data_IF_053889747110
#
_entry.id   IF_053889747110
#
_cell.length_a   1.000
_cell.length_b   1.000
_cell.length_c   1.000
_cell.angle_alpha   90.00
_cell.angle_beta   90.00
_cell.angle_gamma   90.00
#
_symmetry.space_group_name_H-M   'P 1'
#
loop_
_entity.id
_entity.type
_entity.pdbx_description
1 polymer ?
#
# COMPACT_ATOMS: atom_id res chain seq x y z
N UNK A 1 61.71 -30.23 14.24
CA UNK A 1 60.76 -30.28 13.62
C UNK A 1 59.32 -29.99 13.63
N UNK A 2 58.62 -31.07 14.69
CA UNK A 2 57.38 -30.94 15.09
C UNK A 2 56.30 -30.06 16.12
N UNK A 3 57.99 -29.29 17.10
CA UNK A 3 57.29 -28.15 18.00
C UNK A 3 57.26 -26.96 17.43
N UNK A 4 57.85 -26.44 16.71
CA UNK A 4 58.22 -25.45 15.84
C UNK A 4 56.42 -25.39 14.66
N UNK A 5 55.72 -26.63 14.70
CA UNK A 5 54.74 -26.75 13.46
C UNK A 5 54.19 -26.40 14.62
N UNK A 6 53.57 -27.14 15.72
CA UNK A 6 52.63 -26.81 16.55
C UNK A 6 52.22 -25.73 16.82
N UNK A 7 53.56 -24.66 17.40
CA UNK A 7 53.73 -23.24 17.88
C UNK A 7 53.13 -22.32 16.39
N UNK A 8 53.46 -22.54 14.88
CA UNK A 8 52.44 -22.19 14.22
C UNK A 8 51.33 -21.97 13.95
N UNK A 9 50.64 -23.51 14.22
CA UNK A 9 49.53 -24.05 14.00
C UNK A 9 48.70 -22.84 15.33
N UNK A 10 49.36 -22.80 16.55
CA UNK A 10 48.80 -21.94 17.78
C UNK A 10 48.60 -20.56 17.18
N UNK A 11 49.97 -19.47 16.80
CA UNK A 11 49.88 -18.70 16.06
C UNK A 11 48.85 -18.32 14.99
N UNK A 12 48.31 -19.42 14.40
CA UNK A 12 47.15 -19.06 13.07
C UNK A 12 46.03 -19.18 13.62
N UNK A 13 45.80 -20.24 14.50
CA UNK A 13 44.66 -20.24 15.32
C UNK A 13 44.10 -19.01 16.19
N UNK A 14 45.10 -18.20 16.80
CA UNK A 14 44.87 -16.27 17.43
C UNK A 14 44.63 -15.80 16.37
N UNK A 15 45.47 -15.54 15.48
CA UNK A 15 44.86 -14.46 14.44
C UNK A 15 43.72 -14.83 13.96
N UNK A 16 43.18 -15.91 13.55
CA UNK A 16 41.90 -16.74 13.19
C UNK A 16 40.86 -15.95 13.69
N UNK A 17 41.03 -16.63 15.03
CA UNK A 17 40.16 -15.71 16.03
C UNK A 17 40.09 -14.15 16.56
N UNK A 18 41.13 -13.83 16.43
CA UNK A 18 41.44 -12.13 16.31
C UNK A 18 40.75 -11.24 15.48
N UNK A 19 41.05 -12.14 14.13
CA UNK A 19 40.29 -11.51 12.69
C UNK A 19 38.47 -11.73 13.04
N UNK A 20 38.12 -13.00 13.53
CA UNK A 20 37.01 -13.35 13.61
C UNK A 20 36.08 -12.16 14.88
N UNK A 21 37.00 -12.07 16.12
CA UNK A 21 36.48 -10.66 17.12
C UNK A 21 36.55 -9.29 16.46
N UNK A 22 37.41 -9.24 15.40
CA UNK A 22 37.16 -7.89 14.81
C UNK A 22 36.16 -7.86 13.81
N UNK A 23 35.99 -9.12 13.21
CA UNK A 23 34.76 -8.59 12.16
C UNK A 23 33.37 -8.41 13.06
N UNK A 24 33.20 -9.57 13.63
CA UNK A 24 31.99 -9.32 14.66
C UNK A 24 32.13 -7.73 15.23
N UNK A 25 32.88 -7.37 15.58
CA UNK A 25 33.04 -5.71 16.63
C UNK A 25 32.45 -5.06 15.34
N UNK A 26 32.98 -4.73 14.17
CA UNK A 26 32.75 -4.11 12.94
C UNK A 26 31.09 -4.12 12.42
N UNK A 27 30.66 -5.52 12.54
CA UNK A 27 28.81 -5.98 12.37
C UNK A 27 28.05 -5.48 13.79
N UNK A 28 29.00 -5.34 14.79
CA UNK A 28 28.55 -4.92 16.15
C UNK A 28 28.46 -3.35 16.05
N UNK A 29 29.29 -2.86 15.66
CA UNK A 29 29.40 -1.43 15.73
C UNK A 29 28.57 -0.60 14.72
N UNK A 30 28.52 -1.41 13.62
CA UNK A 30 27.84 -0.97 12.00
C UNK A 30 26.29 -1.59 12.49
N UNK A 31 25.69 -1.89 13.94
CA UNK A 31 24.72 -2.59 14.20
C UNK A 31 23.89 -1.31 15.05
N UNK A 32 25.31 -0.97 16.20
CA UNK A 32 24.82 0.01 17.02
C UNK A 32 24.85 1.24 16.56
N UNK A 33 25.52 1.61 15.38
CA UNK A 33 25.67 3.11 14.92
C UNK A 33 24.30 2.87 13.62
N UNK A 34 23.55 1.77 13.94
CA UNK A 34 22.24 2.13 12.66
C UNK A 34 21.53 3.12 13.50
N UNK A 35 21.42 4.00 12.79
CA UNK A 35 20.46 5.05 13.24
C UNK A 35 19.44 4.64 12.16
N UNK A 36 18.05 3.99 12.08
CA UNK A 36 17.12 3.95 11.13
C UNK A 36 17.02 5.43 10.48
N UNK A 37 17.59 5.35 9.22
CA UNK A 37 17.55 6.77 8.70
C UNK A 37 16.16 7.70 8.66
N UNK A 38 15.15 6.77 8.95
CA UNK A 38 13.83 7.50 8.49
C UNK A 38 12.97 7.27 10.23
N UNK A 39 13.53 8.09 11.34
CA UNK A 39 12.68 8.85 11.70
C UNK A 39 12.38 9.89 11.09
N UNK A 40 11.64 10.17 10.31
CA UNK A 40 10.94 11.02 9.91
C UNK A 40 9.99 12.12 11.15
N UNK A 41 10.10 12.99 12.27
CA UNK A 41 9.33 13.45 12.85
C UNK A 41 8.31 13.37 12.00
N UNK A 42 6.94 13.04 12.28
CA UNK A 42 5.60 13.83 11.90
C UNK A 42 5.85 15.24 11.68
N UNK A 43 6.23 15.98 10.94
CA UNK A 43 5.92 17.02 10.36
C UNK A 43 4.74 17.12 9.25
N UNK A 44 4.12 17.64 10.01
CA UNK A 44 2.81 18.58 9.66
C UNK A 44 3.33 19.52 8.72
N UNK A 45 3.23 19.25 7.22
CA UNK A 45 3.97 20.33 6.53
C UNK A 45 3.58 21.87 7.11
N UNK A 46 4.35 22.66 7.38
CA UNK A 46 3.83 23.92 7.66
C UNK A 46 2.95 24.84 6.96
N UNK A 47 3.12 24.21 5.89
CA UNK A 47 1.86 24.54 4.63
C UNK A 47 0.52 24.07 4.51
N UNK A 48 0.36 23.13 5.88
CA UNK A 48 -0.94 22.11 6.11
C UNK A 48 -1.53 23.62 6.96
N UNK A 49 -0.69 24.28 7.85
CA UNK A 49 -1.54 25.26 8.50
C UNK A 49 -1.89 26.49 8.26
N UNK A 50 -1.22 27.17 7.22
CA UNK A 50 -1.83 27.91 6.37
C UNK A 50 -3.72 27.78 5.97
N UNK A 51 -2.98 26.61 5.01
CA UNK A 51 -4.33 26.58 4.01
C UNK A 51 -5.69 25.69 4.79
N UNK A 52 -5.40 25.07 6.41
CA UNK A 52 -6.44 24.73 6.99
C UNK A 52 -7.30 26.26 7.51
N UNK A 53 -6.56 27.06 8.16
CA UNK A 53 -7.11 29.17 8.13
C UNK A 53 -8.11 28.99 7.18
N UNK A 54 -7.99 28.43 6.06
CA UNK A 54 -9.17 29.65 4.97
C UNK A 54 -10.32 28.89 4.00
N UNK A 55 -9.98 27.72 4.37
CA UNK A 55 -11.02 26.60 4.16
C UNK A 55 -12.18 26.28 5.20
N UNK A 56 -13.24 26.82 4.93
CA UNK A 56 -14.47 26.74 5.31
C UNK A 56 -15.11 25.34 5.24
N UNK A 57 -15.85 24.62 6.26
CA UNK A 57 -15.70 23.19 6.73
C UNK A 57 -16.46 22.46 5.35
N UNK A 58 -16.19 21.08 5.37
CA UNK A 58 -16.75 19.70 4.60
C UNK A 58 -18.06 19.97 4.75
N UNK A 59 -18.63 20.82 3.74
CA UNK A 59 -20.57 20.79 3.79
C UNK A 59 -20.44 18.96 3.65
N UNK A 60 -21.34 18.38 4.51
CA UNK A 60 -22.04 17.29 4.27
C UNK A 60 -22.54 16.65 3.15
N UNK A 61 -22.25 16.17 2.47
CA UNK A 61 -23.45 16.30 0.37
C UNK A 61 -24.09 15.47 1.28
N UNK A 62 -24.94 15.84 1.17
CA UNK A 62 -26.39 15.40 1.31
C UNK A 62 -27.51 15.41 0.00
N UNK A 63 -26.96 14.55 -1.28
CA UNK A 63 -27.63 14.04 -2.38
C UNK A 63 -27.93 12.80 -1.86
N UNK A 64 -29.85 12.74 -1.66
CA UNK A 64 -30.60 11.71 -1.76
C UNK A 64 -30.20 10.58 -0.91
N UNK A 65 -29.66 10.20 0.18
CA UNK A 65 -30.39 8.97 0.81
C UNK A 65 -30.02 7.68 0.77
N UNK A 66 -28.31 7.71 1.07
CA UNK A 66 -27.47 6.99 1.42
C UNK A 66 -26.00 7.07 1.87
N UNK A 67 -25.87 7.17 3.56
CA UNK A 67 -24.97 7.55 4.32
C UNK A 67 -23.63 6.46 3.75
N UNK A 68 -22.53 7.12 3.86
CA UNK A 68 -21.68 6.50 3.11
C UNK A 68 -20.46 7.14 3.62
N UNK A 69 -19.06 6.21 4.04
CA UNK A 69 -17.61 6.91 4.31
C UNK A 69 -17.41 7.80 3.46
N UNK A 70 -17.02 9.00 3.63
CA UNK A 70 -15.97 10.20 3.35
C UNK A 70 -14.94 9.95 3.13
N UNK A 71 -14.36 9.01 2.08
CA UNK A 71 -13.04 9.00 2.18
C UNK A 71 -12.40 9.74 1.22
N UNK A 72 -11.41 10.20 1.31
CA UNK A 72 -10.69 11.20 0.53
C UNK A 72 -9.80 10.60 -0.45
N UNK A 73 -9.88 11.12 -1.54
CA UNK A 73 -9.54 10.54 -3.17
C UNK A 73 -8.18 11.14 -3.08
N UNK A 74 -7.56 10.47 -4.24
CA UNK A 74 -6.56 10.60 -4.62
C UNK A 74 -6.58 9.52 -5.76
N UNK A 75 -5.62 10.35 -7.16
CA UNK A 75 -5.31 9.55 -8.28
C UNK A 75 -3.65 8.96 -8.40
N UNK A 76 -3.64 7.70 -8.76
CA UNK A 76 -1.86 7.44 -8.77
C UNK A 76 -0.64 8.44 -9.30
N UNK A 77 -1.59 9.20 -9.93
CA UNK A 77 -1.42 10.12 -10.81
C UNK A 77 -1.55 11.74 -10.39
N UNK A 78 -1.58 11.94 -9.13
CA UNK A 78 -2.05 13.01 -8.72
C UNK A 78 -1.87 14.52 -9.33
N UNK A 79 -1.15 14.49 -10.47
CA UNK A 79 -1.10 15.65 -11.66
C UNK A 79 -1.01 15.64 -12.90
N UNK A 80 -1.17 14.07 -12.84
CA UNK A 80 -1.68 13.54 -14.08
C UNK A 80 -0.52 13.52 -15.29
N UNK A 81 0.66 13.36 -15.03
CA UNK A 81 1.62 13.00 -15.31
C UNK A 81 2.56 11.88 -16.01
N UNK A 82 1.54 11.41 -16.72
CA UNK A 82 1.62 9.84 -17.11
C UNK A 82 2.61 9.73 -18.02
N UNK A 83 3.62 11.26 -18.51
CA UNK A 83 4.61 10.48 -19.29
C UNK A 83 5.92 10.12 -18.57
N UNK A 84 5.80 9.75 -17.06
CA UNK A 84 6.49 9.04 -16.42
C UNK A 84 5.78 7.77 -15.97
N UNK A 85 6.41 6.42 -16.81
CA UNK A 85 6.12 5.39 -16.24
C UNK A 85 5.86 4.78 -14.92
N UNK A 86 6.70 5.62 -13.99
CA UNK A 86 6.97 5.34 -12.66
C UNK A 86 5.26 5.17 -11.85
N UNK A 87 4.43 6.08 -12.65
CA UNK A 87 3.26 6.84 -12.49
C UNK A 87 2.17 5.69 -12.60
N UNK A 88 2.31 4.51 -13.48
CA UNK A 88 1.62 3.23 -13.25
C UNK A 88 1.87 2.37 -12.84
N UNK A 89 2.86 2.77 -11.26
CA UNK A 89 2.58 1.64 -10.78
C UNK A 89 2.47 1.83 -8.95
N UNK A 90 1.44 3.30 -8.94
CA UNK A 90 1.82 3.61 -7.75
C UNK A 90 -0.03 3.10 -6.79
N UNK A 91 -0.11 1.82 -7.46
CA UNK A 91 -1.97 1.62 -7.34
C UNK A 91 -1.99 1.34 -6.00
N UNK A 92 -1.46 0.54 -5.31
CA UNK A 92 -1.07 0.71 -4.22
C UNK A 92 -1.06 1.80 -3.31
N UNK A 93 0.20 2.35 -3.28
CA UNK A 93 0.67 3.42 -2.41
C UNK A 93 -0.71 4.46 -2.28
N UNK A 94 -1.15 5.04 -3.54
CA UNK A 94 -2.16 6.02 -3.80
C UNK A 94 -3.59 4.90 -2.51
N UNK A 95 -3.52 4.18 -2.63
CA UNK A 95 -5.06 3.22 -2.46
C UNK A 95 -4.73 3.58 -0.35
N UNK A 96 -3.47 2.94 -0.08
CA UNK A 96 -3.13 2.75 1.25
C UNK A 96 -3.24 4.52 1.95
N UNK A 97 -2.62 5.25 1.02
CA UNK A 97 -2.93 7.27 1.55
C UNK A 97 -4.15 7.36 1.51
N UNK A 98 -5.03 6.68 0.61
CA UNK A 98 -7.11 7.48 1.01
C UNK A 98 -7.17 6.36 2.35
N UNK A 99 -6.72 5.19 2.34
CA UNK A 99 -7.44 4.50 3.56
C UNK A 99 -6.81 4.91 4.39
N UNK A 100 -5.71 5.63 4.99
CA UNK A 100 -4.82 5.53 6.25
C UNK A 100 -5.48 6.72 6.24
N UNK A 101 -5.42 8.35 5.13
CA UNK A 101 -6.15 9.58 5.70
C UNK A 101 -7.82 9.20 6.20
N UNK A 102 -8.21 8.68 5.34
CA UNK A 102 -10.31 7.83 5.95
C UNK A 102 -9.84 8.00 7.99
N UNK A 103 -8.97 6.92 8.27
CA UNK A 103 -9.27 6.17 9.40
C UNK A 103 -8.39 7.07 10.19
N UNK A 104 -7.78 8.32 9.89
CA UNK A 104 -7.01 9.07 10.94
C UNK A 104 -7.95 10.93 10.57
N UNK A 105 -8.62 10.76 9.70
CA UNK A 105 -9.52 11.98 9.30
C UNK A 105 -8.96 12.88 9.00
N UNK A 106 -7.42 12.60 8.12
CA UNK A 106 -6.87 13.53 7.29
C UNK A 106 -7.57 13.74 5.93
N UNK A 107 -6.99 15.06 5.52
CA UNK A 107 -7.03 16.11 4.23
C UNK A 107 -6.45 15.00 3.71
N UNK A 108 -6.63 15.17 1.89
CA UNK A 108 -5.62 14.56 1.17
C UNK A 108 -6.08 15.48 -0.04
N UNK A 109 -4.97 16.24 0.04
CA UNK A 109 -4.36 17.49 -1.23
C UNK A 109 -3.48 16.39 -2.56
N UNK A 110 -3.77 17.43 -3.62
CA UNK A 110 -2.60 16.48 -4.74
C UNK A 110 -1.19 16.82 -4.79
N UNK A 111 -0.59 17.87 -3.87
CA UNK A 111 0.41 18.21 -3.53
C UNK A 111 1.16 17.39 -2.14
N UNK A 112 0.41 16.99 -1.73
CA UNK A 112 0.76 16.37 -0.43
C UNK A 112 0.75 14.29 -0.75
N UNK A 113 -1.04 14.00 -2.05
CA UNK A 113 -1.06 12.90 -2.34
C UNK A 113 0.70 12.37 -2.95
N UNK A 114 0.96 13.29 -3.89
CA UNK A 114 2.05 13.03 -4.99
C UNK A 114 3.46 13.19 -4.16
N UNK A 115 3.61 14.00 -3.04
CA UNK A 115 4.91 13.73 -2.12
C UNK A 115 4.98 12.24 -1.72
N UNK A 116 4.04 11.99 -0.57
CA UNK A 116 3.86 10.82 0.27
C UNK A 116 3.53 9.72 -0.77
N UNK A 117 3.50 9.43 -1.62
CA UNK A 117 3.11 8.40 -2.66
C UNK A 117 5.07 8.01 -3.14
N UNK A 118 5.90 8.91 -3.33
CA UNK A 118 6.76 9.28 -3.81
C UNK A 118 7.89 8.77 -2.69
N UNK A 119 7.28 9.01 -1.23
CA UNK A 119 8.12 8.99 -0.15
C UNK A 119 7.88 7.44 0.43
N UNK A 120 6.27 6.90 0.17
CA UNK A 120 5.75 5.26 0.47
C UNK A 120 6.55 4.66 -0.44
N UNK A 121 7.19 5.11 -1.87
CA UNK A 121 7.69 4.24 -2.95
C UNK A 121 8.98 3.86 -2.32
N UNK A 122 10.00 5.11 -2.16
CA UNK A 122 10.98 4.57 -1.83
C UNK A 122 10.97 4.32 -0.66
N UNK A 123 10.44 3.99 0.41
CA UNK A 123 10.42 3.27 1.84
C UNK A 123 10.39 1.88 1.42
N UNK A 124 9.64 1.50 0.27
CA UNK A 124 9.39 0.48 -0.02
C UNK A 124 10.36 -0.30 -0.67
N UNK A 125 10.82 0.69 -1.48
CA UNK A 125 12.65 -0.12 -2.06
C UNK A 125 13.39 -0.51 -1.29
N UNK A 126 13.26 0.56 -0.24
CA UNK A 126 14.69 0.28 0.82
C UNK A 126 14.28 -1.22 2.06
N UNK A 127 12.68 -0.90 1.92
CA UNK A 127 11.85 -2.16 2.37
C UNK A 127 12.19 -3.65 2.10
N UNK A 128 12.20 -3.79 0.52
CA UNK A 128 12.10 -5.13 -0.06
C UNK A 128 12.94 -5.46 -1.10
N UNK A 129 13.55 -4.29 -1.51
CA UNK A 129 14.75 -4.20 -2.64
C UNK A 129 13.97 -4.09 -4.17
N UNK A 130 13.46 -3.88 -4.15
CA UNK A 130 12.48 -3.08 -5.70
C UNK A 130 11.35 -4.07 -5.88
N UNK A 131 10.18 -2.94 -6.02
CA UNK A 131 9.18 -3.80 -6.44
C UNK A 131 8.26 -2.27 -7.73
N UNK A 132 7.43 -3.46 -8.19
CA UNK A 132 6.61 -2.46 -9.09
C UNK A 132 4.98 -2.68 -8.76
N UNK A 133 4.90 -4.15 -7.97
CA UNK A 133 3.67 -4.70 -7.47
C UNK A 133 3.61 -4.71 -6.11
N UNK A 134 3.05 -4.28 -5.33
CA UNK A 134 2.96 -5.53 -3.73
C UNK A 134 1.68 -6.11 -3.53
N UNK A 135 2.30 -6.71 -2.85
CA UNK A 135 1.12 -7.85 -2.57
C UNK A 135 0.46 -7.38 -1.19
N UNK A 136 -0.82 -8.10 -0.99
CA UNK A 136 -1.40 -7.22 0.26
C UNK A 136 -0.82 -7.27 1.43
N UNK A 137 -0.14 -8.51 1.34
CA UNK A 137 1.04 -8.38 2.71
C UNK A 137 2.04 -7.77 2.91
N UNK A 138 2.54 -6.91 1.64
CA UNK A 138 3.56 -6.20 1.63
C UNK A 138 3.10 -4.80 1.78
N UNK A 139 2.16 -4.75 0.84
CA UNK A 139 1.17 -3.05 1.09
C UNK A 139 0.83 -3.30 2.55
N UNK A 140 0.35 -4.14 3.35
CA UNK A 140 0.23 -3.95 5.24
C UNK A 140 1.16 -4.03 5.81
N UNK A 141 2.48 -3.95 5.33
CA UNK A 141 3.60 -3.94 6.08
C UNK A 141 4.01 -2.36 6.07
N UNK A 142 4.20 -2.35 4.47
CA UNK A 142 3.84 -0.36 4.62
C UNK A 142 3.26 0.40 5.06
N UNK A 143 2.08 -0.24 5.12
CA UNK A 143 0.98 0.61 5.87
C UNK A 143 1.77 0.93 7.85
N UNK A 144 2.02 -0.17 8.39
CA UNK A 144 2.76 -0.49 9.34
C UNK A 144 3.67 -0.14 9.72
N UNK A 145 4.59 0.04 8.95
CA UNK A 145 6.40 0.45 8.74
C UNK A 145 6.50 1.92 8.58
N UNK A 146 5.54 2.64 7.41
CA UNK A 146 5.73 3.59 6.93
C UNK A 146 5.01 4.93 7.67
N UNK A 147 3.24 4.16 7.66
CA UNK A 147 2.83 5.35 8.91
C UNK A 147 2.62 5.02 10.14
N UNK A 148 3.29 3.91 10.30
CA UNK A 148 2.79 3.63 11.67
C UNK A 148 1.24 3.23 12.22
N UNK A 149 0.89 2.66 11.47
CA UNK A 149 -0.62 2.60 10.90
C UNK A 149 -1.41 1.01 11.29
N UNK A 150 -1.93 0.37 12.49
CA UNK A 150 -2.51 -0.82 13.10
C UNK A 150 -3.34 -1.09 13.09
N UNK A 151 -4.75 0.26 12.46
CA UNK A 151 -6.15 -0.08 12.64
C UNK A 151 -6.47 -0.53 11.40
N UNK A 152 -5.75 -1.84 10.95
CA UNK A 152 -6.33 -3.13 9.75
C UNK A 152 -6.12 -4.34 10.24
N UNK A 153 -6.82 -5.07 9.42
CA UNK A 153 -6.88 -6.60 9.67
C UNK A 153 -6.84 -7.33 7.81
N UNK A 154 -6.01 -8.21 7.94
CA UNK A 154 -5.90 -9.13 6.74
C UNK A 154 -7.25 -10.04 6.75
N UNK A 155 -8.11 -9.94 5.86
CA UNK A 155 -8.95 -10.91 5.41
C UNK A 155 -8.55 -12.17 4.07
N UNK A 156 -8.11 -13.28 4.63
CA UNK A 156 -7.86 -14.42 3.84
C UNK A 156 -8.96 -14.81 3.42
N UNK A 157 -9.19 -15.59 2.07
CA UNK A 157 -10.11 -16.06 1.40
C UNK A 157 -11.37 -15.30 1.55
N UNK A 158 -11.34 -14.30 1.57
CA UNK A 158 -12.68 -13.45 1.87
C UNK A 158 -14.17 -13.83 0.76
N UNK A 159 -14.90 -13.62 1.51
CA UNK A 159 -16.52 -14.18 0.30
C UNK A 159 -17.19 -12.60 0.28
N UNK A 160 -18.25 -12.57 -0.49
CA UNK A 160 -18.77 -11.69 -0.76
C UNK A 160 -19.59 -11.03 0.61
N UNK A 161 -19.66 -11.68 1.36
CA UNK A 161 -20.61 -12.03 2.75
C UNK A 161 -19.87 -10.95 3.48
N UNK A 162 -18.40 -11.17 3.42
CA UNK A 162 -17.29 -10.68 4.64
C UNK A 162 -17.40 -9.54 4.16
N UNK A 163 -16.88 -9.18 2.79
CA UNK A 163 -16.96 -7.98 2.55
C UNK A 163 -18.41 -6.62 2.38
N UNK A 164 -18.99 -7.39 2.37
CA UNK A 164 -20.37 -6.56 2.86
C UNK A 164 -20.18 -6.64 3.84
N UNK A 165 -20.45 -7.27 4.98
CA UNK A 165 -20.29 -6.79 6.80
C UNK A 165 -19.61 -6.12 6.65
N UNK A 166 -18.05 -6.23 6.51
CA UNK A 166 -17.16 -5.04 6.73
C UNK A 166 -17.61 -3.87 6.41
N UNK A 167 -17.80 -3.61 5.07
CA UNK A 167 -18.73 -2.27 4.72
C UNK A 167 -19.51 -1.77 5.62
N UNK A 168 -20.91 -3.19 6.00
CA UNK A 168 -21.81 -2.85 6.73
C UNK A 168 -21.39 -1.94 8.25
N UNK A 169 -20.05 -2.60 8.84
CA UNK A 169 -19.21 -1.92 10.30
C UNK A 169 -18.66 -0.61 9.68
N UNK A 170 -19.03 0.30 8.92
CA UNK A 170 -18.60 1.21 8.48
C UNK A 170 -16.91 1.26 8.19
N UNK A 171 -16.32 -0.01 7.38
CA UNK A 171 -15.44 0.10 7.55
C UNK A 171 -14.81 0.36 6.25
N UNK A 172 -13.54 0.37 5.63
CA UNK A 172 -13.48 0.42 4.05
C UNK A 172 -12.24 -0.53 3.66
N UNK A 173 -12.38 -1.46 2.65
CA UNK A 173 -11.64 -2.27 1.95
C UNK A 173 -10.57 -1.84 1.14
N UNK A 174 -8.76 -2.49 1.17
CA UNK A 174 -7.90 -2.12 -0.17
C UNK A 174 -8.06 -3.65 -0.52
N UNK A 175 -8.32 -3.30 -1.55
CA UNK A 175 -8.96 -4.48 -2.80
C UNK A 175 -7.64 -4.68 -3.72
N UNK A 176 -6.59 -5.64 -3.76
CA UNK A 176 -5.96 -6.19 -4.89
C UNK A 176 -6.84 -6.86 -6.04
N UNK A 177 -6.58 -6.88 -7.04
CA UNK A 177 -7.80 -7.23 -8.37
C UNK A 177 -6.70 -7.68 -9.61
N UNK A 178 -7.48 -8.42 -9.98
CA UNK A 178 -6.82 -8.08 -11.33
C UNK A 178 -7.55 -7.42 -12.91
N UNK A 179 -7.03 -6.41 -13.01
CA UNK A 179 -7.43 -5.29 -13.89
C UNK A 179 -8.66 -5.32 -14.76
N UNK A 180 -7.93 -6.45 -15.20
CA UNK A 180 -8.61 -6.73 -16.83
C UNK A 180 -9.97 -7.38 -16.49
N UNK A 181 -9.76 -8.07 -15.33
CA UNK A 181 -11.68 -8.68 -15.27
C UNK A 181 -12.92 -7.69 -14.37
N UNK A 182 -12.42 -6.48 -14.19
CA UNK A 182 -13.17 -5.60 -13.60
C UNK A 182 -13.70 -4.92 -15.02
N UNK A 183 -13.37 -5.26 -16.63
CA UNK A 183 -14.43 -4.95 -17.43
C UNK A 183 -15.09 -3.52 -17.55
N UNK A 184 -14.01 -2.47 -16.69
CA UNK A 184 -14.63 -1.08 -16.81
C UNK A 184 -14.21 -0.18 -18.65
N UNK A 185 -15.33 -0.10 -19.11
CA UNK A 185 -15.15 0.15 -20.22
C UNK A 185 -14.16 1.52 -20.67
N UNK A 186 -13.92 2.12 -19.42
CA UNK A 186 -12.89 3.24 -19.11
C UNK A 186 -11.75 3.43 -19.40
N UNK A 187 -11.34 1.87 -19.76
CA UNK A 187 -9.73 1.17 -19.61
C UNK A 187 -9.62 0.91 -20.84
N UNK A 188 -8.18 1.46 -20.82
CA UNK A 188 -7.49 1.39 -22.53
C UNK A 188 -7.07 -0.33 -22.52
N UNK A 189 -7.35 -0.55 -23.33
CA UNK A 189 -6.91 -2.00 -23.05
C UNK A 189 -5.61 -2.40 -23.80
N UNK A 190 -4.53 -3.69 -23.35
CA UNK A 190 -5.50 -4.59 -22.64
C UNK A 190 -4.92 -3.97 -20.78
N UNK A 191 -4.69 -2.85 -21.08
CA UNK A 191 -4.21 -2.45 -19.54
C UNK A 191 -3.18 -3.18 -18.61
N UNK A 192 -2.87 -2.51 -17.29
CA UNK A 192 -1.99 -3.41 -15.99
C UNK A 192 -2.75 -4.95 -16.16
N UNK A 193 -2.21 -5.81 -15.28
CA UNK A 193 -2.47 -6.89 -14.89
C UNK A 193 -2.60 -7.11 -13.17
N UNK A 194 -2.10 -6.48 -12.81
CA UNK A 194 -2.19 -6.36 -11.04
C UNK A 194 -2.83 -4.90 -10.53
N UNK A 195 -3.33 -4.61 -10.02
CA UNK A 195 -3.85 -3.14 -9.91
C UNK A 195 -4.63 -3.28 -7.93
N UNK A 196 -4.69 -2.25 -7.27
CA UNK A 196 -5.53 -1.96 -6.12
C UNK A 196 -6.21 -1.15 -5.93
N UNK A 197 -7.46 -1.07 -5.44
CA UNK A 197 -8.59 0.36 -5.20
C UNK A 197 -8.91 -0.05 -3.88
N UNK A 198 -9.68 0.97 -3.76
CA UNK A 198 -10.22 1.27 -1.69
C UNK A 198 -12.09 0.65 -2.41
N UNK A 199 -12.29 -0.08 -1.76
CA UNK A 199 -14.42 -0.09 -1.77
C UNK A 199 -14.35 0.41 -0.36
N UNK A 200 -15.41 2.11 -0.84
CA UNK A 200 -15.95 1.98 0.43
C UNK A 200 -17.36 2.21 0.81
N UNK A 201 -18.10 1.68 -0.06
CA UNK A 201 -19.57 1.30 0.43
C UNK A 201 -20.02 -0.02 -0.41
N UNK A 202 -21.36 -0.90 -0.19
CA UNK A 202 -22.28 -1.37 -1.21
C UNK A 202 -23.24 -1.01 -1.19
N UNK A 203 -24.03 -0.99 -1.89
CA UNK A 203 -25.33 -0.61 -2.78
C UNK A 203 -26.02 -2.07 -2.85
N UNK A 204 -27.05 -2.24 -1.82
CA UNK A 204 -27.48 -3.97 -1.75
C UNK A 204 -28.67 -3.54 -2.64
N UNK A 205 -29.25 -2.27 -3.35
CA UNK A 205 -30.61 -2.22 -4.44
C UNK A 205 -29.82 -2.51 -5.58
N UNK A 206 -28.70 -1.90 -5.68
CA UNK A 206 -28.07 -1.90 -7.40
C UNK A 206 -26.99 -3.32 -7.27
N UNK A 207 -26.72 -3.79 -6.19
CA UNK A 207 -25.81 -5.01 -6.28
C UNK A 207 -24.70 -4.64 -6.39
N UNK A 208 -24.09 -3.12 -6.01
CA UNK A 208 -22.93 -2.75 -6.73
C UNK A 208 -22.30 -2.04 -5.26
N UNK A 209 -20.71 -2.46 -5.76
CA UNK A 209 -19.70 -2.00 -4.89
C UNK A 209 -19.33 -0.58 -5.03
N UNK A 210 -19.14 0.23 -4.20
CA UNK A 210 -18.64 1.75 -4.32
C UNK A 210 -17.09 1.85 -4.04
N UNK A 211 -16.61 1.99 -5.47
CA UNK A 211 -14.76 2.41 -4.92
C UNK A 211 -14.28 3.60 -5.32
N UNK A 212 -13.35 3.49 -4.90
CA UNK A 212 -12.44 4.99 -5.13
C UNK A 212 -11.11 4.17 -5.79
N UNK A 213 -11.00 4.25 -7.51
CA UNK A 213 -9.85 3.56 -7.97
C UNK A 213 -8.46 4.56 -8.32
N UNK A 214 -7.81 4.55 -7.60
CA UNK A 214 -6.40 5.52 -8.07
C UNK A 214 -5.91 5.99 -9.61
N UNK A 215 -6.88 5.06 -10.50
CA UNK A 215 -6.02 4.83 -11.97
C UNK A 215 -6.46 6.45 -12.38
N UNK A 216 -7.21 6.51 -12.37
CA UNK A 216 -7.93 7.77 -13.03
C UNK A 216 -8.54 9.18 -11.79
N UNK A 217 -8.51 10.05 -12.25
CA UNK A 217 -9.35 11.57 -10.95
C UNK A 217 -10.72 11.39 -11.12
N UNK A 218 -11.01 10.93 -12.26
CA UNK A 218 -12.61 10.83 -11.99
C UNK A 218 -12.88 9.38 -11.42
N UNK A 219 -12.43 8.54 -10.93
CA UNK A 219 -12.83 7.46 -10.73
C UNK A 219 -13.34 7.25 -8.91
N UNK A 220 -13.16 8.13 -8.59
CA UNK A 220 -14.21 8.25 -7.23
C UNK A 220 -15.18 8.18 -7.13
N UNK A 221 -15.85 6.97 -6.35
CA UNK A 221 -16.97 6.71 -6.25
C UNK A 221 -17.05 5.82 -7.19
N UNK A 222 -16.34 5.34 -8.22
CA UNK A 222 -16.79 4.94 -9.49
C UNK A 222 -17.65 3.42 -8.81
N UNK A 223 -18.70 3.04 -9.78
CA UNK A 223 -19.42 1.67 -9.68
C UNK A 223 -18.84 0.42 -10.36
N UNK A 224 -18.38 -0.90 -9.42
CA UNK A 224 -18.40 -1.97 -9.77
C UNK A 224 -19.80 -3.24 -9.86
N UNK A 225 -20.30 -3.70 -10.52
CA UNK A 225 -21.48 -4.57 -10.20
C UNK A 225 -20.57 -5.79 -9.10
N UNK A 226 -21.58 -6.33 -7.86
CA UNK A 226 -20.57 -7.12 -7.22
C UNK A 226 -20.05 -8.21 -7.78
N UNK A 227 -20.24 -8.67 -8.43
CA UNK A 227 -19.87 -10.16 -9.01
C UNK A 227 -18.79 -9.83 -10.43
N UNK A 228 -18.84 -8.67 -10.65
CA UNK A 228 -17.48 -7.95 -11.68
C UNK A 228 -16.43 -7.94 -10.64
N UNK A 229 -16.72 -6.98 -9.56
CA UNK A 229 -15.31 -6.67 -8.40
C UNK A 229 -15.33 -8.11 -7.55
N UNK A 230 -16.06 -8.64 -7.85
CA UNK A 230 -15.57 -9.73 -6.08
C UNK A 230 -14.96 -10.99 -7.04
N UNK A 231 -15.38 -11.13 -8.04
CA UNK A 231 -14.20 -12.29 -9.31
C UNK A 231 -13.03 -11.26 -9.58
N UNK A 232 -13.01 -10.44 -10.18
CA UNK A 232 -11.91 -9.64 -10.33
C UNK A 232 -10.88 -9.64 -9.01
N UNK A 233 -10.87 -9.76 -7.59
CA UNK A 233 -10.29 -10.23 -6.74
C UNK A 233 -9.42 -11.10 -6.81
N UNK A 234 -8.04 -10.65 -6.71
CA UNK A 234 -6.58 -11.86 -6.87
C UNK A 234 -5.56 -11.19 -6.13
N UNK A 235 -5.24 -11.62 -4.71
CA UNK A 235 -3.90 -11.50 -3.91
C UNK A 235 -2.76 -11.61 -4.49
N UNK A 236 -2.66 -10.92 -5.82
CA UNK A 236 -1.22 -11.29 -6.56
C UNK A 236 0.22 -11.20 -5.51
N UNK A 237 1.16 -12.12 -6.01
CA UNK A 237 2.48 -12.23 -5.59
C UNK A 237 3.35 -10.38 -5.81
N UNK A 238 3.96 -9.82 -4.66
CA UNK A 238 5.12 -9.14 -5.17
C UNK A 238 5.81 -9.46 -6.25
N UNK A 239 6.37 -8.20 -7.07
CA UNK A 239 7.05 -8.43 -7.70
C UNK A 239 8.09 -7.07 -8.53
N UNK A 240 9.07 -7.19 -9.22
CA UNK A 240 10.06 -6.50 -9.28
C UNK A 240 9.78 -6.48 -11.20
N UNK A 241 9.03 -7.62 -11.97
CA UNK A 241 8.62 -7.05 -12.83
C UNK A 241 6.53 -7.60 -13.32
N UNK A 242 6.83 -7.24 -14.26
CA UNK A 242 5.08 -7.37 -14.84
C UNK A 242 4.51 -8.59 -14.62
N UNK A 243 3.75 -8.90 -13.97
CA UNK A 243 2.76 -10.40 -13.40
C UNK A 243 2.56 -11.03 -14.86
N UNK A 244 2.99 -12.65 -15.05
CA UNK A 244 2.15 -13.29 -16.04
C UNK A 244 0.78 -13.52 -15.53
N UNK A 245 0.12 -13.73 -16.46
CA UNK A 245 -1.62 -13.80 -16.75
C UNK A 245 -1.46 -14.85 -15.67
N UNK A 246 -2.65 -14.67 -14.72
CA UNK A 246 -2.83 -15.78 -13.83
C UNK A 246 -4.14 -16.53 -14.18
N UNK A 247 -4.29 -17.81 -14.02
CA UNK A 247 -4.91 -18.65 -14.37
C UNK A 247 -6.51 -17.66 -13.75
N UNK A 248 -7.86 -17.93 -14.29
CA UNK A 248 -9.06 -17.17 -13.38
C UNK A 248 -9.50 -17.82 -12.44
N UNK A 249 -9.55 -19.34 -12.69
CA UNK A 249 -9.82 -20.22 -11.65
C UNK A 249 -8.69 -20.63 -10.53
N UNK A 250 -9.23 -20.40 -9.14
CA UNK A 250 -8.29 -20.76 -8.02
C UNK A 250 -7.99 -19.32 -7.57
N UNK A 251 -7.84 -17.90 -7.89
CA UNK A 251 -6.86 -16.86 -7.64
C UNK A 251 -7.43 -16.61 -6.09
N UNK A 252 -5.83 -16.72 -5.14
CA UNK A 252 -6.49 -16.60 -3.95
C UNK A 252 -7.17 -14.76 -3.70
N UNK A 253 -8.56 -14.87 -2.50
CA UNK A 253 -8.89 -13.56 -2.62
C UNK A 253 -8.73 -13.57 -0.84
N UNK A 254 -7.24 -12.28 -0.88
CA UNK A 254 -7.69 -11.44 -0.03
C UNK A 254 -7.28 -9.54 0.07
N UNK A 255 -8.18 -9.73 0.97
CA UNK A 255 -7.62 -7.99 1.27
C UNK A 255 -7.56 -7.47 2.66
N UNK A 256 -7.34 -6.37 2.57
CA UNK A 256 -7.25 -5.05 4.16
C UNK A 256 -8.35 -4.69 4.36
N UNK A 257 -9.03 -5.24 5.46
CA UNK A 257 -10.07 -4.27 6.34
C UNK A 257 -9.54 -2.92 6.96
N UNK A 258 -9.77 -1.93 6.48
CA UNK A 258 -8.97 -0.70 7.48
C UNK A 258 -10.40 -0.09 8.50
N UNK A 259 -10.14 0.07 9.70
CA UNK A 259 -11.58 0.33 10.56
C UNK A 259 -11.08 1.94 10.89
N UNK A 260 -11.42 2.43 11.84
CA UNK A 260 -11.49 3.47 11.98
C UNK A 260 -11.08 3.60 13.13
N UNK A 261 -9.98 4.98 13.86
CA UNK A 261 -9.35 5.18 14.96
C UNK A 261 -10.59 5.40 15.95
#
# INVERSE_FOLDING_TARGET
>A
MKAKFAEYITYFMYSLITILILLTMLILVDWLNWEPKYSLPLKTPPEQSEEIRQATPAKKSSTGGIVRAEVPFTAQAPFWNWGDIIYEEWCEEASIIMAVSWSRWQRLTATWANAEIKNISNFEKDLFWNFLDTSVYDTAKAMKGYFNFTQYKIIEKVTKKDIIDSLGNWNILVVPVYWRDLKNPNFTQPGPIAHMLVVTWYDPLKKQFITNDPWTKNWKSYRYGEDVLYNAIWAYPSSATEHKLPAKIGRAKTIIEVYKK
#
